data_IF_209845248441
#
_entry.id   IF_209845248441
#
_cell.length_a   1.000
_cell.length_b   1.000
_cell.length_c   1.000
_cell.angle_alpha   90.00
_cell.angle_beta   90.00
_cell.angle_gamma   90.00
#
_symmetry.space_group_name_H-M   'P 1'
#
loop_
_entity.id
_entity.type
_entity.pdbx_description
1 polymer ?
#
# COMPACT_ATOMS: atom_id res chain seq x y z
N UNK A 1 7.30 -9.82 -0.60
CA UNK A 1 6.10 -8.76 -1.10
C UNK A 1 5.15 -8.57 -0.25
N UNK A 2 4.37 -10.00 0.05
CA UNK A 2 3.30 -10.17 0.97
C UNK A 2 3.43 -9.54 2.26
N UNK A 3 4.56 -9.81 2.99
CA UNK A 3 4.77 -9.28 4.30
C UNK A 3 4.52 -7.92 4.39
N UNK A 4 5.18 -7.49 3.48
CA UNK A 4 5.14 -5.94 3.65
C UNK A 4 3.67 -5.23 3.32
N UNK A 5 3.10 -5.53 2.74
CA UNK A 5 1.77 -5.50 2.67
C UNK A 5 0.60 -5.69 3.69
N UNK A 6 0.93 -6.86 4.17
CA UNK A 6 -0.09 -7.19 5.48
C UNK A 6 0.54 -6.39 6.89
N UNK A 7 2.10 -6.13 6.73
CA UNK A 7 2.27 -5.20 8.36
C UNK A 7 1.39 -3.77 8.05
N UNK A 8 1.40 -3.35 7.02
CA UNK A 8 1.18 -2.15 6.89
C UNK A 8 -0.28 -2.17 6.93
N UNK A 9 -1.15 -2.71 6.52
CA UNK A 9 -2.28 -3.04 6.83
C UNK A 9 -3.02 -3.50 8.65
N UNK A 10 -2.10 -4.70 8.77
CA UNK A 10 -1.86 -4.65 10.43
C UNK A 10 -1.62 -3.12 11.15
N UNK A 11 -1.00 -1.91 10.83
CA UNK A 11 -0.46 -1.07 11.43
C UNK A 11 -1.38 0.29 11.17
N UNK A 12 -2.76 -0.36 9.67
CA UNK A 12 -3.41 1.12 9.15
C UNK A 12 -2.01 2.30 9.20
N UNK A 13 -0.94 1.64 8.29
CA UNK A 13 0.42 2.64 7.92
C UNK A 13 -0.29 3.78 6.76
N UNK A 14 -0.19 4.89 7.27
CA UNK A 14 -0.32 5.83 6.09
C UNK A 14 1.02 5.20 5.16
N UNK A 15 0.76 5.11 4.18
CA UNK A 15 1.59 5.11 2.75
C UNK A 15 1.43 5.61 1.50
N UNK A 16 2.32 5.56 0.49
CA UNK A 16 2.25 6.26 -0.87
C UNK A 16 2.90 4.69 -1.54
N UNK A 17 2.16 4.48 -2.81
CA UNK A 17 2.27 3.54 -3.72
C UNK A 17 2.16 3.40 -4.80
N UNK A 18 3.23 3.89 -5.45
CA UNK A 18 3.79 3.76 -6.92
C UNK A 18 3.95 2.61 -7.98
N UNK A 19 2.58 2.89 -8.51
CA UNK A 19 2.47 1.65 -9.76
C UNK A 19 3.20 1.95 -10.87
N UNK A 20 3.44 0.35 -11.74
CA UNK A 20 4.49 0.17 -12.70
C UNK A 20 4.14 1.27 -14.17
N UNK A 21 2.94 2.33 -14.25
CA UNK A 21 2.46 2.90 -14.95
C UNK A 21 2.86 4.74 -14.23
N UNK A 22 4.18 4.43 -13.55
CA UNK A 22 4.28 6.25 -12.64
C UNK A 22 3.22 6.35 -11.93
N UNK A 23 2.13 6.04 -11.79
CA UNK A 23 1.11 6.65 -10.67
C UNK A 23 1.06 6.46 -9.46
N UNK A 24 0.44 7.39 -8.65
CA UNK A 24 1.09 7.46 -7.20
C UNK A 24 -0.25 7.56 -6.83
N UNK A 25 -0.31 6.57 -5.45
CA UNK A 25 -1.71 7.00 -4.36
C UNK A 25 -0.95 6.78 -3.02
N UNK A 26 -1.80 7.46 -2.20
CA UNK A 26 -1.37 8.43 -0.89
C UNK A 26 -2.66 8.50 0.16
N UNK A 27 -2.84 7.40 0.59
CA UNK A 27 -3.53 7.16 2.29
C UNK A 27 -3.45 6.00 2.85
N UNK A 28 -4.30 5.99 3.95
CA UNK A 28 -3.95 4.44 4.69
C UNK A 28 -4.55 3.34 4.14
N UNK A 29 -3.44 2.18 4.70
CA UNK A 29 -3.51 0.67 4.44
C UNK A 29 -4.84 0.33 5.19
N UNK A 30 -5.84 -0.30 4.79
CA UNK A 30 -6.78 -0.63 5.19
C UNK A 30 -6.83 -1.92 5.31
N UNK A 31 -6.77 -2.95 4.84
CA UNK A 31 -7.02 -4.48 4.38
C UNK A 31 -6.06 -5.01 2.52
N UNK A 32 -5.98 -5.90 2.83
CA UNK A 32 -6.33 -6.77 1.08
C UNK A 32 -7.03 -7.36 1.12
N UNK A 33 -7.39 -6.98 -0.42
CA UNK A 33 -8.37 -8.40 -0.79
C UNK A 33 -8.20 -8.88 -2.21
N UNK A 34 -9.12 -10.38 -2.33
CA UNK A 34 -8.92 -10.76 -3.60
C UNK A 34 -10.27 -10.50 -4.71
N UNK A 35 -9.60 -10.01 -5.64
CA UNK A 35 -10.32 -9.52 -6.73
C UNK A 35 -10.09 -9.51 -8.42
N UNK A 36 -10.76 -10.49 -8.74
CA UNK A 36 -10.70 -11.45 -10.36
C UNK A 36 -9.53 -11.97 -10.15
N UNK A 37 -9.06 -12.95 -8.95
CA UNK A 37 -7.74 -13.68 -9.12
C UNK A 37 -6.47 -13.12 -8.50
N UNK A 38 -7.14 -11.64 -8.61
CA UNK A 38 -5.38 -10.49 -7.66
C UNK A 38 -5.39 -10.31 -6.80
N UNK A 39 -4.50 -9.97 -5.70
CA UNK A 39 -4.65 -9.24 -4.78
C UNK A 39 -4.40 -7.85 -4.97
N UNK A 40 -5.59 -7.18 -3.49
CA UNK A 40 -5.15 -5.47 -3.96
C UNK A 40 -5.37 -5.28 -2.48
N UNK A 41 -4.14 -3.66 -2.60
CA UNK A 41 -4.37 -3.13 -1.28
C UNK A 41 -5.73 -1.90 -1.09
N UNK A 42 -6.67 -2.21 -0.74
CA UNK A 42 -7.56 -1.75 0.32
C UNK A 42 -6.95 -0.50 0.88
N UNK A 43 -7.12 0.61 -0.35
CA UNK A 43 -6.31 2.37 0.37
C UNK A 43 -7.81 3.18 0.56
N UNK A 44 -7.01 3.86 1.73
CA UNK A 44 -8.05 5.06 2.23
C UNK A 44 -7.82 6.02 1.99
N UNK A 45 -7.66 6.65 0.54
CA UNK A 45 -7.39 8.33 0.24
C UNK A 45 -8.60 9.09 0.17
N UNK A 46 -8.06 10.19 0.53
CA UNK A 46 -9.05 11.28 0.54
C UNK A 46 -10.26 10.87 1.11
N UNK A 47 -10.54 9.73 2.06
CA UNK A 47 -12.52 9.57 2.36
C UNK A 47 -12.92 8.81 1.23
N UNK A 48 -12.13 8.12 0.39
CA UNK A 48 -12.39 7.27 -0.56
C UNK A 48 -11.54 5.95 -0.90
N UNK A 49 -12.09 4.81 -1.07
CA UNK A 49 -11.59 3.44 -0.98
C UNK A 49 -11.21 3.27 -2.28
N UNK A 50 -10.08 3.29 -2.44
CA UNK A 50 -9.06 2.55 -3.91
C UNK A 50 -8.89 1.17 -3.68
N UNK A 51 -8.78 0.44 -4.67
CA UNK A 51 -8.34 -1.04 -4.66
C UNK A 51 -6.83 -1.16 -5.25
N UNK A 52 -5.69 -0.86 -4.94
CA UNK A 52 -4.76 -0.60 -5.74
C UNK A 52 -3.86 -2.09 -6.06
N UNK A 53 -3.93 -3.02 -7.15
CA UNK A 53 -3.48 -4.36 -7.88
C UNK A 53 -1.98 -4.35 -6.87
N UNK A 54 -1.64 -5.21 -6.41
CA UNK A 54 -0.29 -5.30 -5.72
C UNK A 54 0.75 -6.05 -6.41
N UNK A 55 0.70 -7.25 -7.84
CA UNK A 55 0.99 -7.18 -8.62
C UNK A 55 1.62 -6.39 -9.72
N UNK A 56 0.74 -5.09 -9.69
CA UNK A 56 1.10 -3.79 -10.69
C UNK A 56 1.95 -2.41 -9.66
N UNK A 57 2.70 -2.90 -8.62
CA UNK A 57 2.98 -1.51 -7.24
C UNK A 57 4.53 -1.75 -7.53
N UNK A 58 5.08 -1.34 -8.02
CA UNK A 58 6.22 -0.70 -8.38
C UNK A 58 7.24 -0.38 -6.83
N UNK A 59 6.89 0.66 -6.03
CA UNK A 59 7.26 1.27 -5.18
C UNK A 59 6.23 1.07 -3.73
N UNK A 60 6.59 0.55 -2.61
CA UNK A 60 5.72 0.75 -1.78
C UNK A 60 6.64 1.66 -0.61
N UNK A 61 5.98 2.86 -0.01
CA UNK A 61 6.40 3.49 1.46
C UNK A 61 5.45 3.89 2.06
N UNK A 62 5.66 3.68 3.35
CA UNK A 62 5.38 3.69 4.31
C UNK A 62 5.63 4.77 5.04
N UNK A 63 5.10 5.99 4.95
CA UNK A 63 5.54 7.30 5.44
C UNK A 63 4.33 8.07 6.58
N UNK A 64 5.17 9.23 7.14
CA UNK A 64 4.17 9.60 8.15
C UNK A 64 3.41 9.12 9.16
N UNK A 65 4.39 7.71 9.37
CA UNK A 65 3.95 6.41 10.66
C UNK A 65 4.41 7.59 11.82
N UNK A 66 3.30 7.43 13.12
CA UNK A 66 3.64 8.13 14.23
C UNK A 66 4.88 7.72 15.11
N UNK A 67 5.19 6.19 14.48
CA UNK A 67 6.58 5.38 15.28
C UNK A 67 7.37 5.06 14.15
N UNK A 68 8.92 6.36 13.59
CA UNK A 68 9.81 6.27 13.02
C UNK A 68 10.00 4.91 12.71
N UNK A 69 10.30 4.06 12.98
CA UNK A 69 10.93 2.54 12.89
C UNK A 69 9.92 1.71 12.04
N UNK A 70 8.31 2.43 12.01
CA UNK A 70 7.31 2.10 10.93
C UNK A 70 7.17 2.78 9.62
N UNK A 71 8.17 3.72 9.10
CA UNK A 71 8.35 4.14 8.18
C UNK A 71 9.63 3.44 7.52
N UNK A 72 9.15 2.80 6.44
CA UNK A 72 10.33 2.21 4.98
C UNK A 72 10.10 2.22 3.90
N UNK A 73 10.77 2.03 3.01
CA UNK A 73 10.40 2.27 1.85
C UNK A 73 10.89 0.46 0.30
N UNK A 74 10.40 0.12 -0.12
CA UNK A 74 10.61 -1.40 -0.89
C UNK A 74 10.42 -0.74 -2.52
N UNK A 75 11.36 -1.45 -2.81
CA UNK A 75 11.18 -1.26 -4.42
C UNK A 75 11.00 -2.73 -5.45
N UNK A 76 10.06 -3.30 -5.41
CA UNK A 76 9.48 -4.31 -5.92
C UNK A 76 10.03 -4.63 -7.34
N UNK A 77 11.00 -5.46 -7.86
CA UNK A 77 11.56 -5.91 -9.05
C UNK A 77 10.19 -6.96 -9.66
#
# INVERSE_FOLDING_TARGET
>A
MHDYFEIICMRLSHVTVTLDDGKQHSGIAQNIVKLDNNEHLVLLENNKILNIPLNKTETLEANNNPIPKHNFKVIFN
#
